data_IF_258384082702
#
_entry.id   IF_258384082702
#
_cell.length_a   1.000
_cell.length_b   1.000
_cell.length_c   1.000
_cell.angle_alpha   90.00
_cell.angle_beta   90.00
_cell.angle_gamma   90.00
#
_symmetry.space_group_name_H-M   'P 1'
#
loop_
_entity.id
_entity.type
_entity.pdbx_description
1 polymer ?
#
# COMPACT_ATOMS: atom_id res chain seq x y z
N UNK A 1 -1.11 -3.03 -10.15
CA UNK A 1 -0.71 -2.12 -11.60
C UNK A 1 1.23 -1.61 -11.54
N UNK A 2 1.66 -1.22 -10.39
CA UNK A 2 3.01 -1.05 -9.86
C UNK A 2 3.84 -2.12 -9.92
N UNK A 3 3.61 -3.64 -9.92
CA UNK A 3 4.53 -4.77 -10.30
C UNK A 3 4.24 -5.23 -11.65
N UNK A 4 3.17 -4.46 -12.25
CA UNK A 4 2.88 -5.43 -13.62
C UNK A 4 4.18 -4.44 -14.43
N UNK A 5 4.20 -2.81 -13.95
CA UNK A 5 4.69 -1.76 -14.58
C UNK A 5 6.33 -2.08 -14.35
N UNK A 6 6.80 -2.14 -13.31
CA UNK A 6 8.53 -2.94 -13.08
C UNK A 6 8.71 -4.06 -13.40
N UNK A 7 7.74 -5.39 -13.52
CA UNK A 7 8.33 -6.50 -14.10
C UNK A 7 8.00 -6.52 -15.58
N UNK A 8 7.24 -5.83 -16.37
CA UNK A 8 6.75 -5.91 -17.77
C UNK A 8 6.58 -4.53 -18.87
N UNK A 9 6.49 -3.85 -17.91
CA UNK A 9 6.44 -2.20 -18.71
C UNK A 9 5.43 -1.78 -18.98
N UNK A 10 4.25 -3.10 -18.96
CA UNK A 10 2.84 -2.77 -19.23
C UNK A 10 1.96 -3.55 -18.66
N UNK A 11 0.95 -3.41 -18.17
CA UNK A 11 -0.35 -4.13 -17.74
C UNK A 11 -1.55 -3.33 -18.44
N UNK A 12 -2.73 -3.89 -18.09
CA UNK A 12 -4.14 -3.23 -18.39
C UNK A 12 -4.81 -3.90 -17.49
N UNK A 13 -5.65 -2.85 -16.56
CA UNK A 13 -6.85 -3.39 -15.68
C UNK A 13 -8.02 -2.85 -15.53
N UNK A 14 -9.15 -3.27 -15.57
CA UNK A 14 -11.01 -3.23 -15.44
C UNK A 14 -10.65 -1.92 -14.80
N UNK A 15 -11.49 -0.91 -15.24
CA UNK A 15 -12.18 0.01 -14.25
C UNK A 15 -12.39 -0.59 -13.13
N UNK A 16 -11.93 -0.25 -11.21
CA UNK A 16 -12.25 -0.84 -10.53
C UNK A 16 -13.74 -0.25 -10.30
N UNK A 17 -14.06 -1.40 -9.92
CA UNK A 17 -15.45 -1.80 -8.81
C UNK A 17 -15.35 -1.65 -7.83
N UNK A 18 -16.83 -1.84 -7.18
CA UNK A 18 -16.65 -1.92 -5.02
C UNK A 18 -18.00 -1.39 -5.10
N UNK A 19 -18.05 -1.85 -3.77
CA UNK A 19 -19.18 -1.03 -2.71
C UNK A 19 -19.44 1.30 -3.12
N UNK A 20 -19.92 1.54 -3.14
CA UNK A 20 -20.47 2.55 -3.03
C UNK A 20 -20.07 3.60 -1.67
N UNK A 21 -19.17 3.34 -1.19
CA UNK A 21 -18.98 3.48 0.70
C UNK A 21 -18.21 4.63 0.64
N UNK A 22 -19.02 5.83 -0.25
CA UNK A 22 -17.63 7.50 -0.15
C UNK A 22 -17.02 7.35 -1.59
N UNK A 23 -16.17 8.42 -1.72
CA UNK A 23 -15.57 8.94 -3.09
C UNK A 23 -14.40 8.10 -2.67
N UNK A 24 -14.00 7.23 -3.77
CA UNK A 24 -12.57 7.06 -3.43
C UNK A 24 -11.88 7.38 -5.08
N UNK A 25 -10.52 8.13 -4.74
CA UNK A 25 -10.13 8.67 -5.93
C UNK A 25 -8.28 8.09 -6.60
N UNK A 26 -8.78 7.29 -7.38
CA UNK A 26 -8.00 6.77 -7.82
C UNK A 26 -6.36 7.26 -8.53
N UNK A 27 -7.10 8.78 -8.16
CA UNK A 27 -5.90 10.25 -8.51
C UNK A 27 -4.33 10.04 -8.04
N UNK A 28 -3.95 9.46 -6.76
CA UNK A 28 -3.18 8.98 -6.21
C UNK A 28 -2.56 8.18 -6.75
N UNK A 29 -2.86 6.96 -7.23
CA UNK A 29 -2.06 5.87 -8.07
C UNK A 29 -1.56 6.38 -9.28
N UNK A 30 -2.25 7.12 -9.96
CA UNK A 30 -2.41 7.74 -11.81
C UNK A 30 -0.86 8.64 -11.34
N UNK A 31 -0.96 9.15 -10.39
CA UNK A 31 -0.24 10.52 -10.40
C UNK A 31 1.55 10.24 -9.85
N UNK A 32 1.13 9.44 -9.11
CA UNK A 32 2.19 8.55 -8.61
C UNK A 32 3.51 7.97 -9.49
N UNK A 33 2.35 7.01 -10.25
CA UNK A 33 3.06 6.30 -11.58
C UNK A 33 3.36 7.12 -12.59
N UNK A 34 2.43 7.83 -12.83
CA UNK A 34 3.25 8.62 -13.95
C UNK A 34 4.12 9.80 -13.57
N UNK A 35 4.37 10.27 -12.30
CA UNK A 35 5.87 10.76 -12.09
C UNK A 35 7.03 9.91 -12.14
N UNK A 36 6.86 8.86 -11.93
CA UNK A 36 7.77 7.69 -11.90
C UNK A 36 8.04 7.45 -13.65
N UNK A 37 7.20 7.43 -14.70
CA UNK A 37 7.01 7.67 -16.02
C UNK A 37 5.88 6.80 -16.78
N UNK A 38 5.27 6.83 -15.94
CA UNK A 38 4.10 5.53 -16.92
C UNK A 38 3.33 6.12 -17.55
N UNK A 39 2.33 6.06 -18.32
CA UNK A 39 1.19 6.46 -19.41
C UNK A 39 0.32 5.56 -19.11
N UNK A 40 -0.75 6.43 -18.98
CA UNK A 40 -2.07 5.67 -18.88
C UNK A 40 -3.02 6.42 -20.09
N UNK A 41 -3.80 5.19 -20.14
CA UNK A 41 -4.83 5.22 -21.60
C UNK A 41 -6.38 4.86 -21.30
N UNK A 42 -6.92 5.11 -20.81
CA UNK A 42 -8.36 4.87 -20.83
C UNK A 42 -9.31 4.00 -22.17
N UNK A 43 -9.06 3.30 -22.41
CA UNK A 43 -10.10 2.60 -22.82
C UNK A 43 -11.60 2.77 -22.72
N UNK A 44 -12.20 3.79 -23.47
CA UNK A 44 -14.02 3.76 -22.97
C UNK A 44 -14.82 2.31 -23.61
N UNK A 45 -14.59 1.94 -24.49
CA UNK A 45 -15.06 0.48 -24.92
C UNK A 45 -15.32 -0.41 -24.12
N UNK A 46 -14.30 -0.66 -23.36
CA UNK A 46 -13.91 -1.72 -22.78
C UNK A 46 -13.71 -1.65 -20.72
N UNK A 47 -13.97 -0.81 -20.67
CA UNK A 47 -13.72 -0.01 -19.52
C UNK A 47 -12.70 -0.31 -19.19
N UNK A 48 -11.30 -0.58 -19.85
CA UNK A 48 -9.29 -0.87 -19.23
C UNK A 48 -8.83 0.59 -19.06
N UNK A 49 -8.32 0.44 -18.21
CA UNK A 49 -6.75 1.03 -18.13
C UNK A 49 -5.62 0.52 -18.89
N UNK A 50 -5.53 0.98 -19.71
CA UNK A 50 -3.83 0.14 -20.13
C UNK A 50 -2.61 1.06 -19.68
N UNK A 51 -1.74 0.48 -19.15
CA UNK A 51 -0.33 1.54 -18.81
C UNK A 51 0.55 0.39 -18.88
N UNK A 52 1.59 1.78 -19.49
CA UNK A 52 2.34 1.27 -19.99
C UNK A 52 3.76 2.47 -19.75
N UNK A 53 4.94 2.21 -19.82
CA UNK A 53 6.80 2.38 -18.99
C UNK A 53 7.44 1.93 -19.73
N UNK A 54 8.34 2.96 -20.77
CA UNK A 54 9.42 2.46 -21.39
C UNK A 54 10.54 2.22 -20.23
N UNK A 55 10.39 2.97 -19.12
CA UNK A 55 11.33 3.23 -17.90
C UNK A 55 10.80 3.72 -16.91
N UNK A 56 10.81 3.37 -15.50
CA UNK A 56 10.89 3.70 -14.08
C UNK A 56 11.83 4.13 -14.39
N UNK A 57 11.45 6.09 -13.38
CA UNK A 57 12.74 6.47 -13.04
C UNK A 57 12.56 7.26 -11.88
N UNK A 58 13.34 7.11 -10.97
CA UNK A 58 13.28 7.97 -9.16
C UNK A 58 13.05 9.19 -9.25
N UNK A 59 12.35 9.84 -8.68
CA UNK A 59 11.48 11.07 -8.13
C UNK A 59 11.38 11.65 -6.68
N UNK A 60 10.52 12.79 -6.41
CA UNK A 60 10.13 13.09 -5.34
C UNK A 60 8.63 13.24 -6.04
N UNK A 61 7.84 12.17 -4.86
CA UNK A 61 6.60 12.21 -4.90
C UNK A 61 5.96 13.05 -3.38
N UNK A 62 5.09 13.87 -3.76
CA UNK A 62 4.33 14.61 -2.91
C UNK A 62 2.83 13.72 -2.95
N UNK A 63 2.08 13.31 -2.03
CA UNK A 63 0.88 12.31 -2.14
C UNK A 63 -0.22 13.55 -1.04
N UNK A 64 -1.20 13.69 -2.28
CA UNK A 64 -2.15 14.71 -1.74
C UNK A 64 -2.99 14.34 -0.57
N UNK A 65 -2.79 12.83 -0.40
CA UNK A 65 -3.68 12.41 0.94
C UNK A 65 -2.63 10.71 1.28
N UNK A 66 -2.56 10.16 2.27
CA UNK A 66 -1.77 9.35 2.84
C UNK A 66 -2.21 8.05 2.60
N UNK A 67 -2.53 8.07 1.20
CA UNK A 67 -3.47 6.68 0.28
C UNK A 67 -2.40 5.52 0.60
N UNK A 68 -2.90 4.57 1.16
CA UNK A 68 -2.17 3.20 2.00
C UNK A 68 -2.04 2.39 0.53
N UNK A 69 -3.00 2.05 -0.09
CA UNK A 69 -3.20 1.47 -1.90
C UNK A 69 -2.07 2.20 -2.97
N UNK A 70 -2.22 3.61 -2.70
CA UNK A 70 -2.09 4.31 -3.25
C UNK A 70 -0.55 4.62 -2.95
N UNK A 71 0.08 4.66 -1.38
CA UNK A 71 1.63 4.38 -1.22
C UNK A 71 2.28 2.72 -1.72
N UNK A 72 1.43 1.83 -1.86
CA UNK A 72 1.90 0.45 -1.63
C UNK A 72 2.43 0.15 -3.24
N UNK A 73 1.40 1.11 -3.75
CA UNK A 73 1.83 0.90 -5.43
C UNK A 73 2.82 1.34 -6.02
N UNK A 74 2.49 2.67 -5.75
CA UNK A 74 3.95 3.74 -6.02
C UNK A 74 4.78 2.64 -5.61
N UNK A 75 5.13 2.70 -4.33
CA UNK A 75 6.52 1.84 -3.98
C UNK A 75 7.17 0.62 -4.57
N UNK A 76 6.12 -0.25 -4.88
CA UNK A 76 6.10 -1.59 -5.62
C UNK A 76 6.99 -1.20 -7.11
N UNK A 77 6.17 -0.24 -7.64
CA UNK A 77 6.82 0.30 -9.21
C UNK A 77 8.23 0.87 -8.88
N UNK A 78 8.62 1.80 -7.43
CA UNK A 78 9.62 2.20 -7.38
C UNK A 78 10.82 1.74 -7.03
N UNK A 79 10.66 0.70 -6.49
CA UNK A 79 11.73 -0.53 -6.01
C UNK A 79 12.63 -1.33 -7.08
N UNK A 80 11.83 -1.20 -8.55
CA UNK A 80 12.83 -1.38 -9.87
C UNK A 80 12.97 -0.48 -10.60
N UNK A 81 12.64 0.94 -9.95
CA UNK A 81 12.87 2.37 -11.17
C UNK A 81 14.27 2.47 -10.66
N UNK A 82 14.73 3.37 -12.44
CA UNK A 82 16.35 3.50 -12.02
C UNK A 82 16.49 4.63 -11.32
N UNK A 83 17.11 5.09 -10.09
CA UNK A 83 17.72 5.87 -9.03
C UNK A 83 17.00 6.48 -8.07
N UNK A 84 17.08 7.35 -6.84
CA UNK A 84 16.17 7.41 -6.04
C UNK A 84 14.58 8.19 -6.55
N UNK A 85 13.65 7.36 -5.74
CA UNK A 85 12.40 8.15 -5.13
C UNK A 85 12.20 8.05 -3.61
N UNK A 86 11.46 9.48 -3.75
CA UNK A 86 11.57 9.97 -2.00
C UNK A 86 10.00 10.30 -1.96
N UNK A 87 8.79 9.47 -1.50
CA UNK A 87 7.44 9.86 -1.33
C UNK A 87 7.47 10.24 0.01
N UNK A 88 6.70 11.34 -0.22
CA UNK A 88 6.32 12.63 0.80
C UNK A 88 4.81 12.05 1.25
N UNK A 89 4.50 12.83 2.30
CA UNK A 89 3.04 11.65 2.91
C UNK A 89 3.02 10.83 2.65
N UNK A 90 3.54 9.29 2.81
CA UNK A 90 3.28 8.40 2.64
C UNK A 90 2.15 7.56 3.54
N UNK A 91 1.79 6.70 3.50
CA UNK A 91 1.24 6.01 4.96
C UNK A 91 1.85 5.14 5.34
N UNK A 92 1.69 4.82 6.75
CA UNK A 92 2.77 4.50 7.50
C UNK A 92 2.05 3.12 8.57
N UNK A 93 1.09 2.86 7.79
CA UNK A 93 0.26 1.48 9.32
C UNK A 93 0.84 0.21 8.90
N UNK A 94 0.95 -0.35 9.59
CA UNK A 94 1.28 -1.53 9.94
C UNK A 94 1.67 -2.80 8.85
N UNK A 95 0.51 -2.83 7.93
CA UNK A 95 0.39 -3.50 6.97
C UNK A 95 1.10 -2.91 5.71
N UNK A 96 1.73 -1.59 5.62
CA UNK A 96 2.86 -1.26 4.92
C UNK A 96 4.42 -1.49 5.05
N UNK A 97 4.31 -1.01 6.35
CA UNK A 97 5.70 -1.40 6.94
C UNK A 97 6.13 -2.42 6.66
N UNK A 98 5.11 -3.77 6.64
CA UNK A 98 5.07 -5.16 6.65
C UNK A 98 5.72 -5.09 4.79
N UNK A 99 4.86 -4.58 3.89
CA UNK A 99 5.02 -4.63 3.01
C UNK A 99 6.81 -4.33 2.58
N UNK A 100 7.31 -3.14 3.18
CA UNK A 100 8.75 -2.50 2.92
C UNK A 100 9.35 -3.70 3.63
N UNK A 101 9.07 -4.32 4.68
CA UNK A 101 10.24 -5.28 5.57
C UNK A 101 10.55 -6.38 4.55
N UNK A 102 9.22 -6.83 3.82
CA UNK A 102 9.36 -8.12 2.88
C UNK A 102 10.05 -7.80 1.66
N UNK A 103 10.09 -6.35 0.80
CA UNK A 103 10.43 -5.92 -0.08
C UNK A 103 12.12 -5.71 0.12
N UNK A 104 12.47 -5.23 1.30
CA UNK A 104 13.82 -5.43 2.02
C UNK A 104 14.56 -6.93 1.59
N UNK A 105 13.65 -7.53 2.56
CA UNK A 105 14.21 -8.86 2.70
C UNK A 105 14.21 -9.55 0.99
N UNK A 106 13.39 -8.97 0.21
CA UNK A 106 14.26 -9.62 -1.53
C UNK A 106 14.53 -8.68 -2.02
N UNK A 107 15.51 -7.85 -1.28
CA UNK A 107 16.51 -7.27 -2.03
C UNK A 107 16.67 -5.61 -2.07
N UNK A 108 14.97 -5.23 -1.87
CA UNK A 108 15.12 -3.61 -2.10
C UNK A 108 15.87 -2.50 -1.27
N UNK A 109 16.09 -1.52 -1.44
CA UNK A 109 16.25 -0.57 -0.32
C UNK A 109 16.05 0.57 -0.13
N UNK A 110 14.53 0.18 0.76
CA UNK A 110 13.35 1.52 1.70
C UNK A 110 13.93 1.68 3.00
N UNK A 111 14.10 2.20 3.08
CA UNK A 111 14.52 3.32 4.24
C UNK A 111 13.13 4.38 4.97
N UNK A 112 12.53 4.22 6.40
CA UNK A 112 11.98 5.81 6.69
C UNK A 112 10.42 5.02 6.77
N UNK A 113 10.86 3.33 6.82
CA UNK A 113 9.63 2.52 7.34
C UNK A 113 9.18 3.21 8.56
N UNK A 114 7.91 3.39 8.76
CA UNK A 114 7.11 3.59 10.02
C UNK A 114 6.83 5.17 10.17
N UNK A 115 7.07 6.00 8.80
CA UNK A 115 7.21 7.44 8.83
C UNK A 115 6.00 7.99 7.83
N UNK A 116 5.80 9.02 7.58
CA UNK A 116 5.31 9.57 5.88
C UNK A 116 6.39 9.86 5.31
N UNK A 117 7.43 9.85 5.21
CA UNK A 117 8.54 9.93 4.21
C UNK A 117 9.22 8.45 4.28
N UNK A 118 9.09 7.93 3.13
CA UNK A 118 9.75 6.83 3.01
C UNK A 118 10.95 7.53 1.52
N UNK A 119 12.28 6.32 1.66
CA UNK A 119 12.99 6.83 0.65
C UNK A 119 13.41 5.58 -0.15
N UNK A 120 13.47 5.57 -0.97
CA UNK A 120 13.36 4.35 -1.96
C UNK A 120 14.44 4.20 -2.83
N UNK A 121 15.83 3.66 -2.91
CA UNK A 121 16.70 3.16 -3.95
C UNK A 121 16.71 2.12 -4.67
N UNK A 122 16.53 2.47 -6.10
CA UNK A 122 15.42 1.80 -7.16
C UNK A 122 17.17 0.66 -7.26
N UNK A 123 17.06 -0.46 -7.34
CA UNK A 123 17.72 -1.74 -7.49
C UNK A 123 17.58 -2.54 -9.04
N UNK A 124 18.51 -3.37 -9.31
CA UNK A 124 17.66 -4.10 -11.05
C UNK A 124 17.41 -5.40 -10.77
N UNK A 125 16.91 -5.79 -9.62
CA UNK A 125 16.26 -7.09 -9.41
C UNK A 125 15.68 -7.47 -7.94
N UNK A 126 14.79 -8.32 -7.88
CA UNK A 126 14.25 -8.45 -6.43
C UNK A 126 14.62 -9.91 -6.60
N UNK A 127 14.93 -10.85 -5.29
CA UNK A 127 14.64 -12.27 -5.16
C UNK A 127 13.57 -12.92 -4.52
N UNK A 128 13.23 -14.23 -4.01
CA UNK A 128 12.37 -14.69 -3.44
C UNK A 128 12.72 -14.60 -1.44
N UNK A 129 11.53 -14.21 -1.12
CA UNK A 129 11.79 -14.28 0.21
C UNK A 129 10.91 -15.17 0.89
N UNK A 130 11.00 -15.33 2.30
CA UNK A 130 9.92 -16.02 2.97
C UNK A 130 9.87 -14.99 4.34
N UNK A 131 8.17 -14.82 4.06
CA UNK A 131 7.71 -13.67 4.84
C UNK A 131 6.40 -14.23 5.18
N UNK A 132 6.22 -13.76 6.66
CA UNK A 132 4.72 -14.29 7.53
C UNK A 132 4.37 -12.86 7.65
N UNK A 133 2.91 -13.21 7.01
CA UNK A 133 2.22 -11.99 6.60
C UNK A 133 1.41 -11.81 8.42
N UNK A 134 1.12 -10.53 8.81
CA UNK A 134 0.75 -9.83 9.97
C UNK A 134 -0.80 -10.34 10.09
N UNK A 135 -1.23 -10.29 11.44
CA UNK A 135 -2.76 -10.78 11.24
C UNK A 135 -3.38 -9.10 11.16
N UNK A 136 -4.82 -9.08 10.14
CA UNK A 136 -5.33 -8.00 9.74
C UNK A 136 -5.66 -7.57 11.16
N UNK A 137 -5.41 -5.83 11.10
CA UNK A 137 -5.80 -4.92 12.62
C UNK A 137 -7.36 -4.74 12.62
N UNK A 138 -7.88 -4.70 11.29
CA UNK A 138 -9.17 -3.83 10.73
C UNK A 138 -10.09 -4.68 11.38
N UNK A 139 -9.59 -6.28 10.53
CA UNK A 139 -10.59 -7.68 10.90
C UNK A 139 -10.91 -7.51 12.83
N UNK A 140 -9.93 -7.56 13.54
CA UNK A 140 -9.41 -7.70 14.98
C UNK A 140 -10.00 -6.76 15.22
N UNK A 141 -10.56 -5.11 14.67
CA UNK A 141 -11.12 -4.30 15.41
C UNK A 141 -12.43 -4.47 15.28
N UNK A 142 -13.13 -5.34 14.29
CA UNK A 142 -14.50 -5.41 13.49
C UNK A 142 -14.67 -6.84 14.94
N UNK A 143 -14.12 -7.56 15.35
CA UNK A 143 -14.59 -8.82 16.28
C UNK A 143 -14.23 -8.15 17.41
N UNK A 144 -13.62 -7.26 17.92
CA UNK A 144 -14.41 -6.63 19.11
C UNK A 144 -15.61 -5.65 19.45
N UNK A 145 -15.32 -4.84 18.00
CA UNK A 145 -16.77 -4.74 18.04
C UNK A 145 -18.14 -5.38 17.87
N UNK A 146 -17.76 -6.45 17.19
CA UNK A 146 -18.78 -7.72 17.30
C UNK A 146 -19.28 -8.08 18.40
N UNK A 147 -17.71 -8.09 19.80
CA UNK A 147 -18.16 -8.74 21.02
C UNK A 147 -18.73 -7.58 21.91
N UNK A 148 -18.48 -6.47 21.61
CA UNK A 148 -19.12 -5.59 22.46
C UNK A 148 -20.20 -5.11 22.12
N UNK A 149 -20.23 -5.25 20.67
CA UNK A 149 -22.47 -4.74 20.65
C UNK A 149 -23.18 -6.40 21.05
N UNK A 150 -22.75 -7.57 20.85
CA UNK A 150 -23.20 -8.54 21.42
C UNK A 150 -23.26 -8.94 22.26
N UNK A 151 -22.81 -8.44 23.53
CA UNK A 151 -22.43 -8.63 25.06
C UNK A 151 -21.91 -9.92 25.26
N UNK A 152 -20.86 -10.15 24.53
CA UNK A 152 -19.99 -11.84 24.71
C UNK A 152 -18.85 -11.40 24.86
N UNK A 153 -18.19 -13.12 25.14
CA UNK A 153 -17.04 -13.02 25.04
C UNK A 153 -16.43 -13.59 23.94
N UNK A 154 -14.90 -13.46 24.10
CA UNK A 154 -14.67 -13.36 22.30
C UNK A 154 -12.84 -13.65 22.53
N UNK A 155 -12.25 -14.54 22.34
CA UNK A 155 -10.98 -14.82 22.48
C UNK A 155 -9.95 -14.79 20.79
N UNK A 156 -9.46 -13.86 20.75
CA UNK A 156 -8.74 -13.79 19.47
C UNK A 156 -7.43 -14.43 19.82
N UNK A 157 -7.06 -15.46 18.71
CA UNK A 157 -5.51 -15.88 19.20
C UNK A 157 -4.66 -15.14 17.87
N UNK A 158 -2.74 -15.16 17.99
CA UNK A 158 -2.43 -14.90 17.12
C UNK A 158 -2.54 -13.66 16.69
N UNK A 159 -2.58 -12.69 17.94
CA UNK A 159 -2.50 -11.35 17.52
C UNK A 159 -1.42 -10.83 18.67
N UNK A 160 -0.76 -9.75 18.39
CA UNK A 160 0.11 -9.13 18.58
C UNK A 160 -0.40 -7.67 18.85
N UNK A 161 -0.40 -6.95 20.04
CA UNK A 161 -0.82 -5.70 21.05
C UNK A 161 -0.33 -4.67 20.10
N UNK A 162 1.33 -4.92 19.78
CA UNK A 162 1.79 -4.19 18.90
C UNK A 162 1.31 -3.17 17.96
N UNK A 163 1.02 -4.03 17.17
CA UNK A 163 0.01 -3.84 15.62
C UNK A 163 -0.78 -3.46 15.59
N UNK A 164 -2.09 -3.66 17.24
CA UNK A 164 -3.32 -2.89 17.10
C UNK A 164 -3.71 -1.16 17.09
N UNK A 165 -2.41 -1.01 17.67
CA UNK A 165 -2.07 0.98 17.25
C UNK A 165 -2.99 1.16 18.43
N UNK A 166 -3.90 2.14 17.95
CA UNK A 166 -5.17 2.61 18.97
C UNK A 166 -6.62 1.90 19.03
N UNK A 167 -6.22 1.03 18.53
CA UNK A 167 -7.78 0.35 18.74
C UNK A 167 -8.42 -0.16 19.81
N UNK A 168 -7.52 -1.00 20.74
CA UNK A 168 -7.44 -0.97 22.37
C UNK A 168 -8.04 -0.12 22.73
N UNK A 169 -7.49 1.10 22.78
CA UNK A 169 -7.48 2.54 23.68
C UNK A 169 -8.44 3.29 23.38
N UNK A 170 -9.35 2.75 21.75
CA UNK A 170 -10.57 3.67 21.45
C UNK A 170 -12.07 2.37 22.08
N UNK A 171 -11.73 1.58 21.90
CA UNK A 171 -13.03 0.44 22.31
C UNK A 171 -12.74 0.52 24.05
N UNK A 172 -11.69 0.92 24.67
CA UNK A 172 -11.62 1.01 26.42
C UNK A 172 -12.46 2.30 27.09
N UNK A 173 -12.87 3.26 25.82
CA UNK A 173 -13.19 4.19 25.95
C UNK A 173 -14.92 4.27 25.94
N UNK A 174 -15.09 3.48 25.14
CA UNK A 174 -16.64 3.25 24.96
C UNK A 174 -17.27 2.31 26.37
N UNK A 175 -16.57 1.74 27.19
CA UNK A 175 -16.52 1.29 28.21
C UNK A 175 -17.13 1.57 29.24
N UNK A 176 -17.66 3.50 29.31
CA UNK A 176 -17.73 4.08 30.46
C UNK A 176 -19.07 4.56 29.86
#
# INVERSE_FOLDING_TARGET
VGPMLSRFGKGSIPRPGGDKIGRRRLDTHFEGLKLLGADFNYNRQDYFYNVTANKLTGVNILLEEASVTGTANILMAAVLASGKTTIYNAACEPYLQQLCKMLNRMGAKISGLGSNLLIIEGVSELTGTDHVILPDMVEIGSWIGLAAMTQSELTIKDVSWDYLGQIPNVFSKIRN
#
